data_IF_546199278903
#
_entry.id   IF_546199278903
#
_cell.length_a   1.000
_cell.length_b   1.000
_cell.length_c   1.000
_cell.angle_alpha   90.00
_cell.angle_beta   90.00
_cell.angle_gamma   90.00
#
_symmetry.space_group_name_H-M   'P 1'
#
loop_
_entity.id
_entity.type
_entity.pdbx_description
1 polymer ?
#
# COMPACT_ATOMS: atom_id res chain seq x y z
N UNK A 1 -32.94 9.78 18.08
CA UNK A 1 -33.50 9.15 17.06
C UNK A 1 -33.65 7.83 17.81
N UNK A 2 -34.88 7.42 17.55
CA UNK A 2 -35.42 5.83 18.51
C UNK A 2 -35.33 4.44 17.33
N UNK A 3 -33.78 4.32 16.79
CA UNK A 3 -33.65 3.59 16.02
C UNK A 3 -33.44 1.80 16.80
N UNK A 4 -34.74 1.09 16.32
CA UNK A 4 -34.16 -0.45 17.08
C UNK A 4 -32.99 -0.85 16.52
N UNK A 5 -31.72 -1.19 17.79
CA UNK A 5 -30.61 -1.69 17.24
C UNK A 5 -30.28 -2.80 17.49
N UNK A 6 -29.66 -3.74 16.73
CA UNK A 6 -29.24 -4.57 16.51
C UNK A 6 -27.65 -4.88 16.69
N UNK A 7 -26.61 -5.66 17.60
CA UNK A 7 -25.24 -5.74 16.92
C UNK A 7 -25.15 -6.95 17.09
N UNK A 8 -23.48 -7.55 16.70
CA UNK A 8 -23.16 -8.89 16.56
C UNK A 8 -22.18 -8.25 17.19
N UNK A 9 -21.61 -9.46 18.33
CA UNK A 9 -20.46 -9.38 18.83
C UNK A 9 -19.42 -10.95 19.22
N UNK A 10 -18.63 -11.04 19.38
CA UNK A 10 -17.58 -11.77 19.34
C UNK A 10 -16.84 -12.60 20.56
N UNK A 11 -17.33 -11.81 21.56
CA UNK A 11 -16.96 -12.51 22.90
C UNK A 11 -18.43 -12.21 24.33
N UNK A 12 -18.49 -12.60 25.07
CA UNK A 12 -19.21 -12.71 26.04
C UNK A 12 -19.07 -11.16 27.06
N UNK A 13 -17.24 -11.53 26.82
CA UNK A 13 -17.19 -9.95 27.71
C UNK A 13 -17.91 -8.94 26.48
N UNK A 14 -17.54 -8.54 25.96
CA UNK A 14 -18.30 -7.94 24.78
C UNK A 14 -19.73 -7.74 24.85
N UNK A 15 -20.58 -8.46 25.10
CA UNK A 15 -21.53 -8.78 25.08
C UNK A 15 -22.20 -8.56 26.74
N UNK A 16 -21.60 -8.67 27.65
CA UNK A 16 -22.37 -8.18 28.80
C UNK A 16 -21.64 -6.32 28.86
N UNK A 17 -20.54 -5.99 28.18
CA UNK A 17 -20.52 -4.51 28.42
C UNK A 17 -21.45 -3.80 27.45
N UNK A 18 -22.17 -4.61 26.15
CA UNK A 18 -22.90 -3.47 25.39
C UNK A 18 -24.32 -3.40 26.81
N UNK A 19 -24.49 -4.95 27.19
CA UNK A 19 -25.81 -4.64 28.07
C UNK A 19 -25.76 -3.52 29.13
N UNK A 20 -24.48 -3.41 30.03
CA UNK A 20 -24.05 -2.84 30.97
C UNK A 20 -23.83 -1.08 30.81
N UNK A 21 -23.31 -0.91 29.34
CA UNK A 21 -22.81 0.99 29.26
C UNK A 21 -23.75 1.14 28.47
N UNK A 22 -24.35 0.51 27.53
CA UNK A 22 -25.47 0.73 26.42
C UNK A 22 -26.63 0.83 26.13
N UNK A 23 -27.30 -0.04 27.19
CA UNK A 23 -28.81 -0.47 27.31
C UNK A 23 -29.05 -1.31 26.17
N UNK A 24 -28.36 -1.88 25.62
CA UNK A 24 -28.50 -2.81 24.54
C UNK A 24 -29.42 -4.32 25.25
N UNK A 25 -30.48 -4.63 24.56
CA UNK A 25 -31.34 -5.52 25.22
C UNK A 25 -30.67 -7.21 24.64
N UNK A 26 -30.17 -8.16 25.65
CA UNK A 26 -29.76 -9.39 25.47
C UNK A 26 -29.56 -10.08 24.15
N UNK A 27 -31.24 -9.91 24.08
CA UNK A 27 -31.99 -10.49 22.73
C UNK A 27 -31.15 -9.81 21.15
N UNK A 28 -31.27 -8.58 21.39
CA UNK A 28 -30.33 -7.51 20.19
C UNK A 28 -28.96 -7.91 20.15
N UNK A 29 -28.02 -8.69 20.82
CA UNK A 29 -26.71 -9.00 20.37
C UNK A 29 -26.83 -10.16 20.46
N UNK A 30 -25.79 -10.93 18.89
CA UNK A 30 -26.06 -11.77 18.19
C UNK A 30 -24.72 -12.11 18.15
N UNK A 31 -24.15 -13.47 18.08
CA UNK A 31 -22.85 -14.04 18.51
C UNK A 31 -22.37 -13.96 16.37
N UNK A 32 -21.96 -13.04 15.64
CA UNK A 32 -21.04 -13.36 14.33
C UNK A 32 -20.55 -14.50 14.15
N UNK A 33 -20.09 -15.18 15.27
CA UNK A 33 -19.53 -16.63 14.94
C UNK A 33 -20.19 -17.85 14.13
N UNK A 34 -21.47 -17.55 14.13
CA UNK A 34 -22.53 -19.08 13.58
C UNK A 34 -23.87 -17.93 12.61
N UNK A 35 -23.93 -18.78 11.17
CA UNK A 35 -24.13 -18.27 9.73
C UNK A 35 -25.72 -18.24 10.64
N UNK A 36 -26.25 -19.04 11.56
CA UNK A 36 -27.75 -18.58 12.09
C UNK A 36 -27.57 -16.95 12.81
N UNK A 37 -26.78 -16.44 12.54
CA UNK A 37 -27.32 -14.89 13.24
C UNK A 37 -27.87 -14.04 12.72
N UNK A 38 -27.89 -13.93 11.32
CA UNK A 38 -28.83 -13.21 10.39
C UNK A 38 -30.76 -13.73 10.61
N UNK A 39 -30.54 -15.01 11.00
CA UNK A 39 -31.73 -15.49 11.24
C UNK A 39 -32.54 -15.28 12.51
N UNK A 40 -31.46 -15.44 13.65
CA UNK A 40 -31.31 -14.98 14.96
C UNK A 40 -32.00 -13.07 14.95
N UNK A 41 -31.56 -12.35 13.96
CA UNK A 41 -32.03 -10.86 14.31
C UNK A 41 -32.92 -10.80 13.00
N UNK A 42 -33.88 -11.31 11.84
CA UNK A 42 -34.84 -11.67 12.15
C UNK A 42 -36.24 -12.33 12.80
N UNK A 43 -35.89 -13.18 13.76
CA UNK A 43 -36.77 -14.06 14.75
C UNK A 43 -36.99 -12.84 15.42
N UNK A 44 -36.39 -12.02 16.34
CA UNK A 44 -36.04 -10.81 17.13
C UNK A 44 -36.61 -9.67 16.90
N UNK A 45 -36.61 -9.49 15.26
CA UNK A 45 -37.06 -8.52 14.63
C UNK A 45 -38.58 -8.47 14.28
N UNK A 46 -39.04 -9.69 14.87
CA UNK A 46 -40.21 -10.47 14.25
C UNK A 46 -40.66 -10.67 12.90
N UNK A 47 -39.59 -11.26 11.85
CA UNK A 47 -39.75 -11.13 10.84
C UNK A 47 -39.73 -9.95 9.96
N UNK A 48 -39.55 -8.60 10.88
CA UNK A 48 -39.46 -6.98 9.92
C UNK A 48 -37.89 -7.00 9.88
N UNK A 49 -37.50 -7.12 8.16
CA UNK A 49 -36.29 -6.32 7.78
C UNK A 49 -35.13 -5.62 8.48
N UNK A 50 -34.42 -5.32 8.46
CA UNK A 50 -33.58 -4.52 8.64
C UNK A 50 -33.04 -3.20 7.47
N UNK A 51 -33.48 -2.10 7.97
CA UNK A 51 -33.01 -0.86 6.96
C UNK A 51 -31.87 0.00 6.65
N UNK A 52 -30.81 -0.42 7.78
CA UNK A 52 -29.39 0.11 7.65
C UNK A 52 -28.70 -0.67 8.33
N UNK A 53 -27.64 -1.13 7.90
CA UNK A 53 -26.40 -1.65 7.93
C UNK A 53 -25.30 -1.46 7.73
N UNK A 54 -24.36 -1.35 9.26
CA UNK A 54 -23.21 -1.33 8.98
C UNK A 54 -22.18 -2.11 9.29
N UNK A 55 -21.77 -2.87 7.66
CA UNK A 55 -21.06 -4.19 7.75
C UNK A 55 -19.39 -4.13 7.71
N UNK A 56 -18.88 -4.59 9.23
CA UNK A 56 -17.15 -5.13 8.93
C UNK A 56 -16.94 -6.05 8.75
N UNK A 57 -18.02 -7.32 8.65
CA UNK A 57 -17.30 -8.82 8.06
C UNK A 57 -17.14 -9.01 6.82
N UNK A 58 -16.42 -10.42 6.57
CA UNK A 58 -16.10 -10.56 5.48
C UNK A 58 -16.87 -11.88 5.31
N UNK A 59 -16.17 -12.36 3.87
CA UNK A 59 -16.67 -13.78 3.44
C UNK A 59 -18.25 -13.82 3.53
N UNK A 60 -18.73 -14.80 3.78
CA UNK A 60 -19.77 -15.57 3.89
C UNK A 60 -20.79 -14.77 4.80
N UNK A 61 -20.42 -14.28 5.69
CA UNK A 61 -21.28 -13.40 6.96
C UNK A 61 -21.57 -12.14 6.36
N UNK A 62 -20.61 -11.67 4.96
CA UNK A 62 -20.92 -10.31 4.27
C UNK A 62 -22.64 -10.93 3.54
N UNK A 63 -22.44 -11.89 2.39
CA UNK A 63 -23.57 -12.37 1.77
C UNK A 63 -24.81 -12.56 2.67
N UNK A 64 -24.56 -13.20 4.20
CA UNK A 64 -25.53 -13.39 4.91
C UNK A 64 -26.43 -11.95 5.58
N UNK A 65 -25.56 -11.15 5.66
CA UNK A 65 -25.96 -9.76 5.94
C UNK A 65 -26.55 -9.12 5.12
N UNK A 66 -26.08 -9.11 3.64
CA UNK A 66 -26.86 -8.37 2.56
C UNK A 66 -28.05 -9.44 2.80
N UNK A 67 -28.18 -10.31 2.53
CA UNK A 67 -29.92 -10.95 2.55
C UNK A 67 -30.91 -10.84 3.42
N UNK A 68 -30.13 -10.54 4.92
CA UNK A 68 -31.51 -9.45 5.39
C UNK A 68 -32.00 -8.10 5.40
N UNK A 69 -31.05 -7.48 4.49
CA UNK A 69 -31.32 -5.81 3.90
C UNK A 69 -33.39 -6.00 3.67
N UNK A 70 -33.49 -5.07 4.44
CA UNK A 70 -35.23 -4.56 4.05
C UNK A 70 -35.24 -4.12 3.00
N UNK A 71 -36.64 -4.42 2.33
CA UNK A 71 -37.37 -3.31 1.26
C UNK A 71 -36.69 -2.05 0.97
N UNK A 72 -36.09 -1.66 0.41
CA UNK A 72 -35.47 -0.52 -0.12
C UNK A 72 -34.08 0.28 1.16
N UNK A 73 -33.87 -1.07 2.03
CA UNK A 73 -32.69 -0.58 2.87
C UNK A 73 -31.17 -0.35 2.52
N UNK A 74 -30.52 -0.36 3.47
CA UNK A 74 -29.15 0.50 2.55
C UNK A 74 -27.80 -0.83 3.84
N UNK A 75 -27.09 -0.92 2.97
CA UNK A 75 -25.66 -1.65 3.62
C UNK A 75 -24.80 -1.08 3.21
N UNK A 76 -24.10 -0.50 4.22
CA UNK A 76 -23.01 0.19 4.71
C UNK A 76 -21.53 -0.56 4.64
N UNK A 77 -20.83 -1.05 3.80
CA UNK A 77 -19.95 -1.87 3.78
C UNK A 77 -18.49 -1.14 4.25
N UNK A 78 -17.97 -1.23 5.08
CA UNK A 78 -16.57 -0.52 5.56
C UNK A 78 -15.45 -1.26 6.13
N UNK A 79 -15.92 -2.84 5.64
CA UNK A 79 -14.57 -3.60 5.55
C UNK A 79 -13.71 -3.11 3.96
N UNK A 80 -12.94 -3.57 3.78
CA UNK A 80 -12.45 -3.62 2.49
C UNK A 80 -11.81 -4.95 1.55
N UNK A 81 -11.69 -6.45 2.81
CA UNK A 81 -10.75 -7.37 2.12
C UNK A 81 -12.11 -7.92 1.25
N UNK A 82 -12.97 -8.14 0.75
CA UNK A 82 -13.42 -8.68 0.14
C UNK A 82 -13.93 -7.94 -1.42
N UNK A 83 -13.75 -6.67 -1.03
CA UNK A 83 -13.65 -5.77 -2.20
C UNK A 83 -12.12 -5.69 -3.29
N UNK A 84 -11.35 -5.74 -2.53
CA UNK A 84 -9.91 -5.62 -2.88
C UNK A 84 -9.96 -7.06 -3.80
N UNK A 85 -10.26 -7.81 -2.22
CA UNK A 85 -10.35 -9.79 -3.03
C UNK A 85 -10.95 -10.24 -4.61
N UNK A 86 -11.79 -8.69 -5.06
CA UNK A 86 -12.87 -9.06 -5.69
C UNK A 86 -13.96 -10.00 -6.14
N UNK A 87 -14.69 -10.23 -4.55
CA UNK A 87 -15.55 -11.07 -4.50
C UNK A 87 -16.83 -10.72 -4.97
N UNK A 88 -17.47 -12.13 -5.63
CA UNK A 88 -19.51 -11.80 -5.98
C UNK A 88 -19.86 -11.43 -4.80
N UNK A 89 -21.02 -10.54 -5.27
CA UNK A 89 -22.01 -10.30 -4.28
C UNK A 89 -23.13 -11.05 -4.86
N UNK A 90 -24.54 -11.36 -3.41
CA UNK A 90 -26.01 -11.70 -4.47
C UNK A 90 -26.45 -10.60 -4.71
N UNK A 91 -27.13 -10.59 -6.39
CA UNK A 91 -28.04 -9.43 -6.83
C UNK A 91 -29.07 -9.32 -6.23
N UNK A 92 -29.49 -10.35 -5.24
CA UNK A 92 -31.24 -11.06 -5.08
C UNK A 92 -31.64 -9.27 -4.26
N UNK A 93 -30.62 -8.91 -3.38
CA UNK A 93 -31.64 -7.71 -2.46
C UNK A 93 -31.69 -6.61 -3.25
N UNK A 94 -30.92 -6.65 -4.82
CA UNK A 94 -31.13 -5.50 -5.69
C UNK A 94 -32.66 -5.50 -6.09
N UNK A 95 -33.41 -6.72 -6.74
CA UNK A 95 -35.04 -6.74 -6.49
C UNK A 95 -35.90 -5.83 -5.33
N UNK A 96 -35.41 -5.48 -4.62
CA UNK A 96 -35.97 -5.21 -3.74
C UNK A 96 -35.66 -3.34 -3.31
N UNK A 97 -35.39 -2.88 -3.96
CA UNK A 97 -34.76 -1.54 -4.54
C UNK A 97 -33.82 -1.27 -2.97
N UNK A 98 -32.74 -2.53 -2.93
CA UNK A 98 -32.16 -2.39 -1.76
C UNK A 98 -30.70 -1.27 -2.22
N UNK A 99 -29.73 -0.42 -1.10
CA UNK A 99 -28.58 -0.19 -1.80
C UNK A 99 -27.04 -0.86 -1.29
N UNK A 100 -26.12 -0.53 -2.05
CA UNK A 100 -24.93 -1.53 -0.81
C UNK A 100 -23.97 -0.13 -1.40
N UNK A 101 -23.62 0.53 -0.22
CA UNK A 101 -22.61 1.34 -0.69
C UNK A 101 -21.19 0.98 0.18
N UNK A 102 -20.15 0.79 -0.94
CA UNK A 102 -18.93 0.95 -0.14
C UNK A 102 -18.61 2.20 0.37
N UNK A 103 -17.74 2.34 1.43
CA UNK A 103 -17.36 3.29 2.42
C UNK A 103 -15.82 3.24 2.83
N UNK A 104 -15.16 3.88 2.32
CA UNK A 104 -13.40 3.83 2.45
C UNK A 104 -13.13 5.77 2.79
N UNK A 105 -12.56 5.70 4.64
CA UNK A 105 -12.31 6.66 5.18
C UNK A 105 -10.62 6.51 5.04
N UNK A 106 -10.13 5.87 4.72
CA UNK A 106 -8.12 5.61 4.62
C UNK A 106 -8.28 6.48 2.90
N UNK A 107 -9.16 6.49 2.02
CA UNK A 107 -8.20 7.41 1.07
C UNK A 107 -8.67 9.21 1.04
N UNK A 108 -7.58 9.51 0.51
CA UNK A 108 -7.29 10.33 -0.55
C UNK A 108 -5.66 10.76 -0.69
N UNK A 109 -5.21 10.82 -1.45
CA UNK A 109 -3.79 11.53 -2.40
C UNK A 109 -4.99 12.84 -3.24
N UNK A 110 -6.18 12.70 -3.33
CA UNK A 110 -6.77 14.00 -4.09
C UNK A 110 -8.01 14.02 -3.18
N UNK A 111 -8.20 14.21 -1.97
CA UNK A 111 -9.71 15.12 -1.69
C UNK A 111 -9.65 16.22 -2.73
N UNK A 112 -10.43 16.27 -3.52
CA UNK A 112 -10.78 17.35 -4.02
C UNK A 112 -11.56 18.62 -3.49
N UNK A 113 -11.85 19.95 -3.96
CA UNK A 113 -12.37 20.41 -3.45
C UNK A 113 -13.80 20.50 -3.08
N UNK A 114 -14.88 19.97 -3.65
CA UNK A 114 -15.76 19.57 -3.12
C UNK A 114 -15.93 18.54 -2.65
N UNK A 115 -15.39 17.70 -2.21
CA UNK A 115 -15.18 16.64 -1.56
C UNK A 115 -14.59 17.11 0.11
N UNK A 116 -14.22 18.10 0.43
CA UNK A 116 -13.69 19.13 1.18
C UNK A 116 -14.86 19.92 1.67
N UNK A 117 -15.81 20.98 1.07
CA UNK A 117 -16.97 21.25 1.53
C UNK A 117 -17.85 20.06 1.66
N UNK A 118 -17.86 19.30 1.26
CA UNK A 118 -19.14 18.00 1.91
C UNK A 118 -18.30 17.62 3.32
N UNK A 119 -17.15 16.98 3.71
CA UNK A 119 -16.71 16.83 4.79
C UNK A 119 -16.58 18.06 5.52
N UNK A 120 -16.82 19.29 5.08
CA UNK A 120 -16.52 20.61 6.21
C UNK A 120 -18.04 20.35 6.80
N UNK A 121 -19.03 20.29 5.89
CA UNK A 121 -20.69 20.07 6.88
C UNK A 121 -20.70 19.30 7.47
N UNK A 122 -20.17 18.11 7.27
CA UNK A 122 -20.07 16.52 8.02
C UNK A 122 -19.13 16.58 9.62
N UNK A 123 -18.07 17.47 9.46
CA UNK A 123 -17.56 18.12 10.33
C UNK A 123 -17.68 18.71 11.45
N UNK A 124 -18.88 19.79 10.90
CA UNK A 124 -19.94 20.57 11.68
C UNK A 124 -20.37 20.15 12.40
N UNK A 125 -21.19 18.84 11.78
CA UNK A 125 -22.50 18.12 12.18
C UNK A 125 -22.24 17.20 13.06
N UNK A 126 -20.49 16.37 13.00
CA UNK A 126 -20.07 16.22 14.42
C UNK A 126 -19.95 17.02 15.55
N UNK A 127 -19.46 18.26 15.31
CA UNK A 127 -19.30 18.88 16.09
C UNK A 127 -20.35 19.53 17.13
N UNK A 128 -21.84 19.71 16.11
CA UNK A 128 -23.09 19.81 16.79
C UNK A 128 -23.55 18.44 17.38
N UNK A 129 -23.36 17.39 17.50
CA UNK A 129 -23.26 15.50 17.67
C UNK A 129 -22.43 15.90 19.01
N UNK A 130 -21.47 16.24 19.15
CA UNK A 130 -20.42 16.77 20.40
C UNK A 130 -21.05 17.81 21.61
N UNK A 131 -21.26 18.65 21.05
CA UNK A 131 -21.74 19.68 21.76
C UNK A 131 -22.96 18.84 22.08
N UNK A 132 -23.96 19.06 21.63
CA UNK A 132 -25.16 17.88 21.88
C UNK A 132 -25.26 16.97 22.90
N UNK A 133 -23.79 16.29 23.45
CA UNK A 133 -23.72 15.30 24.29
C UNK A 133 -24.35 13.88 23.15
N UNK A 134 -24.45 14.11 22.15
CA UNK A 134 -24.92 12.32 21.37
C UNK A 134 -23.17 11.84 21.11
N UNK A 135 -22.15 12.42 20.64
CA UNK A 135 -21.05 11.38 20.57
C UNK A 135 -19.80 12.12 21.65
N UNK A 136 -19.18 10.96 22.46
CA UNK A 136 -18.50 11.11 23.82
C UNK A 136 -17.15 10.18 23.24
N UNK A 137 -16.41 10.46 24.16
CA UNK A 137 -15.02 9.91 24.10
C UNK A 137 -15.20 8.10 24.47
N UNK A 138 -14.83 7.83 23.37
CA UNK A 138 -14.71 5.78 23.43
C UNK A 138 -14.31 5.29 24.47
N UNK A 139 -14.67 4.59 24.98
CA UNK A 139 -14.47 4.02 26.35
C UNK A 139 -14.89 2.39 26.30
N UNK A 140 -14.10 1.52 26.92
CA UNK A 140 -12.59 1.72 27.83
C UNK A 140 -11.13 2.20 26.66
N UNK A 141 -10.71 2.89 27.44
CA UNK A 141 -9.19 3.43 26.89
C UNK A 141 -8.27 2.49 27.64
N UNK A 142 -7.66 1.44 26.76
CA UNK A 142 -6.46 1.11 27.20
C UNK A 142 -5.03 1.49 26.79
N UNK A 143 -4.29 2.03 27.59
CA UNK A 143 -3.46 2.65 27.44
C UNK A 143 -2.38 1.95 27.28
N UNK A 144 -1.46 1.95 26.76
CA UNK A 144 0.06 1.46 26.64
C UNK A 144 1.44 2.27 26.07
N UNK A 145 2.28 2.20 26.56
CA UNK A 145 3.60 3.03 26.46
C UNK A 145 4.07 2.81 25.33
N UNK A 146 4.98 3.66 24.90
CA UNK A 146 5.75 3.76 23.57
C UNK A 146 6.86 2.76 23.75
N UNK A 147 7.70 2.27 25.32
CA UNK A 147 8.35 1.27 24.87
C UNK A 147 7.84 0.01 24.91
N UNK A 148 6.41 -0.16 24.85
CA UNK A 148 5.81 -1.74 24.57
C UNK A 148 4.68 -1.73 23.80
N UNK A 149 4.99 -0.87 22.53
CA UNK A 149 4.06 -0.96 21.08
C UNK A 149 4.00 -2.34 20.82
N UNK A 150 4.86 -3.42 20.74
CA UNK A 150 4.51 -4.78 20.01
C UNK A 150 3.39 -5.46 20.81
N UNK A 151 3.08 -5.05 22.14
CA UNK A 151 2.47 -5.85 23.17
C UNK A 151 1.09 -5.25 22.67
N UNK A 152 0.77 -3.78 22.86
CA UNK A 152 0.18 -2.41 22.10
C UNK A 152 -0.52 -3.70 20.58
N UNK A 153 0.11 -3.52 19.87
CA UNK A 153 0.06 -4.42 18.80
C UNK A 153 -0.72 -6.03 18.62
N UNK A 154 -0.26 -6.65 19.63
CA UNK A 154 -0.56 -8.06 19.64
C UNK A 154 -2.13 -8.02 20.25
N UNK A 155 -2.07 -7.18 21.46
CA UNK A 155 -3.29 -6.45 21.81
C UNK A 155 -4.67 -6.87 21.00
N UNK A 156 -4.04 -5.82 20.34
CA UNK A 156 -4.94 -5.19 19.23
C UNK A 156 -5.38 -6.71 18.74
N UNK A 157 -4.16 -7.15 18.00
CA UNK A 157 -4.34 -8.21 16.83
C UNK A 157 -5.31 -9.73 17.51
N UNK A 158 -5.13 -9.87 19.09
CA UNK A 158 -6.16 -10.85 19.45
C UNK A 158 -7.33 -10.02 19.50
N UNK A 159 -7.87 -9.40 19.15
CA UNK A 159 -9.30 -8.77 19.03
C UNK A 159 -9.72 -8.65 20.70
N UNK A 160 -9.62 -8.71 21.46
CA UNK A 160 -9.99 -8.70 22.66
C UNK A 160 -10.55 -7.39 23.78
N UNK A 161 -9.95 -6.55 22.82
CA UNK A 161 -10.12 -5.72 22.92
C UNK A 161 -11.58 -4.70 22.91
N UNK A 162 -11.76 -4.09 23.68
CA UNK A 162 -12.94 -3.23 23.74
C UNK A 162 -12.55 -1.66 23.91
N UNK A 163 -13.65 -0.87 23.31
CA UNK A 163 -12.67 0.57 23.42
C UNK A 163 -11.81 0.91 21.80
N UNK A 164 -10.92 1.74 22.66
CA UNK A 164 -10.00 2.06 22.25
C UNK A 164 -8.49 1.86 22.52
N UNK A 165 -7.13 1.11 22.03
CA UNK A 165 -5.99 1.34 22.38
C UNK A 165 -5.37 2.23 22.31
N UNK A 166 -4.83 3.25 23.27
CA UNK A 166 -3.82 4.30 23.10
C UNK A 166 -2.41 4.41 23.50
N UNK A 167 -1.49 4.44 22.85
CA UNK A 167 -0.18 4.66 23.26
C UNK A 167 0.11 6.25 23.43
N UNK A 168 0.24 5.98 24.66
CA UNK A 168 0.92 6.87 25.31
C UNK A 168 2.45 7.69 25.81
N UNK A 169 2.71 8.56 25.81
CA UNK A 169 4.36 8.93 27.13
C UNK A 169 4.25 8.63 28.05
N UNK A 170 4.96 7.66 28.94
CA UNK A 170 5.23 7.95 30.10
C UNK A 170 5.26 9.19 30.80
N UNK A 171 4.75 10.12 31.21
CA UNK A 171 5.32 11.34 31.81
C UNK A 171 6.19 11.42 32.32
N UNK A 172 7.17 12.63 32.12
CA UNK A 172 8.72 12.62 32.74
C UNK A 172 9.82 11.69 32.11
N UNK A 173 9.76 10.96 31.29
CA UNK A 173 10.91 9.87 30.55
C UNK A 173 11.40 10.20 29.37
N UNK A 174 12.30 10.59 28.65
CA UNK A 174 13.11 10.40 27.58
C UNK A 174 12.87 8.87 27.32
N UNK A 175 12.01 8.38 26.23
CA UNK A 175 11.85 7.44 26.04
C UNK A 175 12.61 6.81 24.59
N UNK A 176 13.39 5.92 25.15
CA UNK A 176 14.15 4.93 23.96
C UNK A 176 13.74 4.04 23.10
N UNK A 177 12.47 4.43 22.05
CA UNK A 177 12.20 3.97 20.60
C UNK A 177 13.34 2.84 19.94
N UNK A 178 13.03 1.44 19.85
CA UNK A 178 14.00 1.29 18.01
C UNK A 178 13.43 2.24 17.09
N UNK A 179 13.75 3.01 16.58
CA UNK A 179 13.64 3.42 15.07
C UNK A 179 13.65 2.67 14.00
N UNK A 180 13.02 2.33 12.98
CA UNK A 180 13.63 1.98 11.59
C UNK A 180 13.80 3.26 11.06
N UNK A 181 15.63 3.25 10.93
CA UNK A 181 16.25 4.31 9.88
C UNK A 181 15.33 4.26 8.83
N UNK A 182 15.29 5.84 8.20
CA UNK A 182 14.58 6.12 7.25
C UNK A 182 15.64 5.69 5.73
N UNK A 183 15.46 4.66 5.07
CA UNK A 183 15.91 4.60 3.92
C UNK A 183 16.36 5.30 3.24
N UNK A 184 17.77 6.22 2.97
CA UNK A 184 18.28 7.57 2.15
C UNK A 184 17.08 7.10 0.74
N UNK A 185 16.45 7.81 0.17
CA UNK A 185 15.63 8.14 -1.12
C UNK A 185 16.59 8.28 -1.69
N UNK A 186 17.47 8.06 -2.96
CA UNK A 186 18.34 8.38 -4.03
C UNK A 186 17.81 9.15 -4.72
N UNK A 187 18.67 10.53 -4.26
CA UNK A 187 18.09 11.86 -5.57
C UNK A 187 19.27 12.02 -6.17
N UNK A 188 18.99 11.96 -7.54
CA UNK A 188 20.00 11.88 -8.35
C UNK A 188 20.12 13.24 -8.97
N UNK A 189 21.40 14.12 -9.45
CA UNK A 189 21.53 15.25 -9.46
C UNK A 189 21.33 15.42 -10.81
N UNK A 190 19.87 16.60 -11.48
CA UNK A 190 19.62 16.46 -12.73
C UNK A 190 20.50 17.29 -13.72
N UNK A 191 21.96 18.33 -12.89
CA UNK A 191 22.66 19.01 -14.06
C UNK A 191 24.10 18.00 -14.56
N UNK A 192 23.98 16.75 -14.55
CA UNK A 192 25.36 15.95 -14.54
C UNK A 192 24.64 15.08 -15.10
N UNK A 193 25.67 13.88 -16.00
CA UNK A 193 25.67 12.74 -16.95
C UNK A 193 26.12 11.44 -16.36
N UNK A 194 25.00 10.58 -16.62
CA UNK A 194 25.46 9.29 -15.77
C UNK A 194 25.71 8.16 -16.77
N UNK A 195 27.32 7.56 -16.76
CA UNK A 195 27.58 6.37 -17.23
C UNK A 195 27.11 5.57 -16.98
N UNK A 196 26.10 4.63 -17.84
CA UNK A 196 26.19 3.01 -17.54
C UNK A 196 27.02 2.79 -18.71
N UNK A 197 27.95 1.17 -18.34
CA UNK A 197 28.50 0.47 -19.18
C UNK A 197 27.72 -0.71 -19.32
N UNK A 198 27.13 -1.68 -20.47
CA UNK A 198 26.24 -2.23 -20.71
C UNK A 198 24.90 -1.99 -21.23
N UNK A 199 24.71 -2.50 -22.40
CA UNK A 199 23.05 -2.47 -23.07
C UNK A 199 22.01 -2.35 -22.14
N UNK A 200 21.02 -1.33 -23.01
CA UNK A 200 20.02 -2.06 -21.85
C UNK A 200 19.16 -2.86 -21.86
N UNK A 201 18.87 -3.84 -22.93
CA UNK A 201 18.13 -5.19 -23.31
C UNK A 201 18.10 -6.11 -21.71
N UNK A 202 18.63 -5.45 -20.48
CA UNK A 202 18.49 -6.33 -19.11
C UNK A 202 18.48 -5.48 -18.37
N UNK A 203 19.17 -5.61 -17.38
CA UNK A 203 19.20 -5.23 -15.60
C UNK A 203 19.33 -3.46 -15.79
N UNK A 204 20.16 -3.01 -16.49
CA UNK A 204 20.99 -1.91 -16.86
C UNK A 204 20.02 -1.01 -17.69
N UNK A 205 18.70 -1.53 -18.02
CA UNK A 205 17.89 -0.74 -18.70
C UNK A 205 16.74 -0.56 -18.08
N UNK A 206 16.22 -1.10 -17.07
CA UNK A 206 15.94 -1.08 -15.77
C UNK A 206 16.09 0.46 -14.56
N UNK A 207 17.39 0.03 -14.61
CA UNK A 207 18.40 1.03 -13.55
C UNK A 207 18.22 2.04 -14.31
N UNK A 208 18.39 2.33 -15.30
CA UNK A 208 18.21 3.31 -16.16
C UNK A 208 16.71 4.26 -16.14
N UNK A 209 15.67 3.54 -16.21
CA UNK A 209 14.50 3.66 -15.53
C UNK A 209 14.31 4.66 -14.57
N UNK A 210 14.71 3.82 -13.74
CA UNK A 210 15.20 4.02 -12.22
C UNK A 210 16.27 5.29 -11.52
N UNK A 211 16.60 5.09 -12.25
CA UNK A 211 17.66 6.52 -12.27
C UNK A 211 16.82 8.20 -12.97
N UNK A 212 16.22 7.88 -13.62
CA UNK A 212 15.75 8.79 -14.34
C UNK A 212 14.42 9.68 -13.44
N UNK A 213 13.30 8.44 -12.81
CA UNK A 213 12.34 8.27 -11.70
C UNK A 213 13.83 9.04 -10.34
N UNK A 214 14.31 8.93 -10.32
CA UNK A 214 14.95 9.49 -9.08
C UNK A 214 15.80 10.95 -9.40
N UNK A 215 15.44 11.03 -10.57
CA UNK A 215 16.27 12.61 -10.88
C UNK A 215 17.52 12.87 -12.13
N UNK A 216 18.33 11.42 -12.60
CA UNK A 216 19.28 11.66 -13.44
C UNK A 216 18.29 12.06 -14.56
N UNK A 217 18.77 13.24 -15.11
CA UNK A 217 18.29 13.91 -16.57
C UNK A 217 19.33 13.37 -17.96
N UNK A 218 20.45 13.05 -17.66
CA UNK A 218 21.40 12.69 -18.79
C UNK A 218 21.77 11.19 -18.20
N UNK A 219 21.73 10.31 -19.59
CA UNK A 219 22.35 8.75 -19.09
C UNK A 219 23.29 8.72 -20.48
N UNK A 220 24.04 8.62 -20.12
CA UNK A 220 25.26 8.18 -21.51
C UNK A 220 25.15 6.20 -20.99
N UNK A 221 25.23 5.68 -22.45
CA UNK A 221 25.16 4.15 -22.32
C UNK A 221 26.18 3.90 -23.09
N UNK A 222 27.49 3.04 -22.84
CA UNK A 222 28.48 2.61 -23.69
C UNK A 222 27.95 1.04 -23.94
N UNK A 223 28.05 0.45 -24.71
CA UNK A 223 27.80 -0.81 -24.96
C UNK A 223 28.07 -0.93 -27.15
N UNK A 224 28.80 -2.04 -26.88
CA UNK A 224 29.12 -2.65 -28.10
C UNK A 224 28.48 -2.58 -29.47
N UNK A 225 27.12 -2.96 -28.80
CA UNK A 225 25.84 -3.34 -29.59
C UNK A 225 24.76 -1.93 -30.18
N UNK A 226 25.21 -1.01 -29.59
CA UNK A 226 24.17 0.04 -29.76
C UNK A 226 22.69 0.00 -28.89
N UNK A 227 21.86 1.31 -29.08
CA UNK A 227 20.76 0.95 -28.94
C UNK A 227 19.74 1.44 -29.19
N UNK A 228 20.20 0.64 -30.37
CA UNK A 228 19.06 0.96 -32.10
C UNK A 228 17.99 -0.31 -31.96
N UNK A 229 18.30 -1.29 -31.34
CA UNK A 229 17.56 -2.40 -31.04
C UNK A 229 15.82 -1.64 -30.64
N UNK A 230 14.86 -2.79 -30.86
CA UNK A 230 13.42 -2.52 -30.23
C UNK A 230 13.43 -2.52 -28.71
N UNK A 231 14.02 -3.06 -28.25
CA UNK A 231 13.88 -3.53 -26.43
C UNK A 231 14.72 -2.10 -26.40
N UNK A 232 16.34 -1.82 -26.20
CA UNK A 232 16.88 -0.72 -26.07
C UNK A 232 15.66 0.53 -26.07
N UNK A 233 15.10 0.33 -27.33
CA UNK A 233 14.39 1.69 -27.38
C UNK A 233 13.19 1.91 -26.80
N UNK A 234 12.87 0.66 -26.68
CA UNK A 234 11.41 0.98 -25.54
C UNK A 234 11.73 1.31 -24.11
N UNK A 235 13.27 1.23 -23.45
CA UNK A 235 13.81 1.82 -22.57
C UNK A 235 14.01 3.26 -22.95
N UNK A 236 14.84 3.64 -23.80
CA UNK A 236 14.65 4.66 -23.90
C UNK A 236 13.77 5.68 -23.97
N UNK A 237 12.34 5.47 -24.29
CA UNK A 237 11.26 5.93 -24.43
C UNK A 237 10.74 6.27 -23.21
N UNK A 238 11.07 5.18 -22.03
CA UNK A 238 10.71 4.79 -20.51
C UNK A 238 11.01 6.20 -20.00
N UNK A 239 12.72 6.19 -20.16
CA UNK A 239 13.67 7.31 -19.75
C UNK A 239 13.03 8.72 -20.18
N UNK A 240 12.64 8.65 -21.21
CA UNK A 240 12.39 10.01 -21.72
C UNK A 240 10.39 10.71 -21.00
N UNK A 241 9.85 9.73 -20.89
CA UNK A 241 9.16 9.87 -20.10
C UNK A 241 9.10 10.58 -18.78
N UNK A 242 10.83 10.18 -18.16
CA UNK A 242 10.69 11.18 -16.89
C UNK A 242 11.39 12.07 -16.96
N UNK A 243 11.45 12.58 -18.42
CA UNK A 243 12.63 13.24 -18.84
C UNK A 243 14.55 13.69 -18.72
N UNK A 244 14.35 12.34 -18.77
CA UNK A 244 15.58 11.92 -18.58
C UNK A 244 16.00 11.16 -20.56
N UNK A 245 17.41 11.98 -20.83
CA UNK A 245 17.47 12.07 -22.21
C UNK A 245 18.81 10.92 -21.86
N UNK A 246 18.61 10.08 -23.30
CA UNK A 246 19.50 8.71 -23.47
C UNK A 246 20.49 8.68 -24.01
N UNK A 247 21.68 8.90 -24.54
CA UNK A 247 22.69 8.88 -25.47
C UNK A 247 23.66 7.78 -25.62
N UNK A 248 23.67 7.09 -26.80
CA UNK A 248 24.49 6.16 -27.00
C UNK A 248 25.98 6.76 -26.92
N UNK A 249 26.96 6.09 -26.45
CA UNK A 249 28.69 6.37 -26.41
C UNK A 249 28.89 4.74 -27.32
N UNK A 250 29.00 4.38 -28.61
CA UNK A 250 29.57 3.53 -29.23
C UNK A 250 30.86 3.24 -28.94
N UNK A 251 31.76 2.34 -28.25
CA UNK A 251 32.57 1.83 -28.23
C UNK A 251 33.28 0.55 -27.46
N UNK A 252 34.50 0.61 -27.09
CA UNK A 252 35.13 -0.65 -26.14
C UNK A 252 35.66 0.20 -24.79
N UNK A 253 35.09 0.23 -23.75
CA UNK A 253 35.56 0.75 -22.78
C UNK A 253 36.89 0.39 -21.97
N UNK A 254 36.83 -1.07 -22.82
CA UNK A 254 38.89 -1.58 -22.49
C UNK A 254 39.60 -0.81 -22.78
N UNK A 255 39.15 0.02 -23.85
CA UNK A 255 40.19 0.92 -24.72
C UNK A 255 40.65 2.07 -24.03
N UNK A 256 41.91 2.64 -22.76
CA UNK A 256 41.55 3.87 -22.26
C UNK A 256 41.89 5.06 -23.00
N UNK A 257 42.33 5.31 -24.09
CA UNK A 257 41.47 6.34 -25.36
C UNK A 257 40.36 6.32 -25.43
N UNK A 258 39.17 5.78 -25.92
CA UNK A 258 38.02 5.53 -26.19
C UNK A 258 37.96 5.98 -24.32
N UNK A 259 37.66 5.71 -23.23
CA UNK A 259 37.58 5.96 -21.86
C UNK A 259 37.73 7.66 -21.87
N UNK A 260 39.11 8.08 -21.76
CA UNK A 260 39.82 9.41 -21.86
C UNK A 260 39.00 10.19 -22.84
N UNK A 261 38.41 10.08 -24.17
CA UNK A 261 38.11 10.42 -24.89
C UNK A 261 36.12 11.06 -24.76
N UNK A 262 35.59 9.69 -24.01
CA UNK A 262 33.92 9.51 -23.55
C UNK A 262 34.08 10.93 -22.51
N UNK A 263 35.20 10.48 -21.38
CA UNK A 263 35.11 11.89 -20.38
C UNK A 263 35.08 12.83 -20.56
N UNK A 264 35.71 13.21 -21.15
CA UNK A 264 36.47 14.58 -21.98
C UNK A 264 34.97 15.40 -22.49
N UNK A 265 34.61 14.36 -23.93
CA UNK A 265 33.40 15.16 -24.82
C UNK A 265 32.29 14.78 -23.84
N UNK A 266 31.87 14.55 -22.85
CA UNK A 266 30.44 14.69 -21.87
C UNK A 266 29.82 15.56 -21.55
N UNK A 267 29.23 15.87 -21.63
CA UNK A 267 28.22 16.87 -21.52
C UNK A 267 26.78 17.01 -21.35
N UNK A 268 26.53 17.46 -20.19
CA UNK A 268 26.96 17.36 -18.80
C UNK A 268 28.32 16.39 -18.09
N UNK A 269 29.12 16.97 -17.56
CA UNK A 269 30.33 16.39 -17.03
C UNK A 269 29.63 14.87 -16.26
N UNK A 270 30.49 13.77 -16.17
CA UNK A 270 29.92 12.62 -15.74
C UNK A 270 30.41 12.36 -14.46
N UNK A 271 29.42 12.21 -13.51
CA UNK A 271 29.76 12.43 -11.88
C UNK A 271 29.21 10.61 -11.10
N UNK A 272 28.80 10.13 -12.23
CA UNK A 272 28.07 8.70 -11.92
C UNK A 272 28.63 7.96 -12.73
N UNK A 273 28.99 6.68 -12.60
CA UNK A 273 29.56 5.34 -13.24
C UNK A 273 28.92 4.07 -12.88
N UNK A 274 28.18 3.58 -13.81
CA UNK A 274 27.58 2.01 -13.71
C UNK A 274 28.18 1.07 -14.08
N UNK A 275 28.80 0.59 -13.74
CA UNK A 275 29.59 -0.94 -14.64
C UNK A 275 28.76 -2.00 -14.33
N UNK A 276 27.92 -1.69 -15.31
CA UNK A 276 27.14 -3.41 -15.94
C UNK A 276 27.73 -4.46 -17.18
N UNK A 277 28.78 -3.87 -17.65
CA UNK A 277 29.00 -4.90 -18.61
C UNK A 277 29.55 -6.70 -18.24
N UNK A 278 29.12 -7.35 -18.94
CA UNK A 278 29.45 -8.68 -18.62
C UNK A 278 28.77 -9.39 -20.17
N UNK A 279 30.22 -10.23 -20.23
CA UNK A 279 30.18 -11.48 -20.74
C UNK A 279 30.39 -12.59 -20.66
N UNK A 280 29.26 -13.39 -21.11
CA UNK A 280 29.12 -14.90 -20.26
C UNK A 280 29.65 -16.11 -21.32
N UNK A 281 30.67 -17.09 -20.82
CA UNK A 281 31.57 -17.92 -21.60
C UNK A 281 31.36 -18.86 -20.37
N UNK A 282 30.59 -19.59 -19.45
CA UNK A 282 30.07 -20.78 -19.00
C UNK A 282 30.78 -21.73 -19.13
N UNK A 283 30.97 -22.57 -18.83
CA UNK A 283 32.08 -24.22 -19.06
C UNK A 283 32.53 -24.73 -17.60
N UNK A 284 32.01 -25.96 -17.69
CA UNK A 284 33.13 -26.65 -17.08
C UNK A 284 34.35 -26.49 -17.01
N UNK A 285 35.44 -26.44 -15.45
CA UNK A 285 36.78 -25.79 -15.73
C UNK A 285 37.22 -26.28 -16.22
N UNK A 286 37.46 -27.98 -16.84
CA UNK A 286 38.14 -28.81 -17.21
C UNK A 286 37.80 -28.56 -19.12
N UNK A 287 36.81 -27.69 -19.07
CA UNK A 287 36.72 -27.32 -20.44
C UNK A 287 36.88 -25.80 -21.09
N UNK A 288 37.19 -25.08 -20.06
CA UNK A 288 37.50 -23.59 -20.43
C UNK A 288 39.02 -23.68 -20.91
N UNK A 289 38.92 -23.25 -22.29
CA UNK A 289 39.74 -22.59 -22.90
C UNK A 289 40.35 -21.14 -22.01
N UNK A 290 41.61 -20.11 -22.10
CA UNK A 290 42.50 -19.55 -21.36
C UNK A 290 41.84 -18.36 -22.51
N UNK A 291 41.14 -18.60 -23.32
CA UNK A 291 40.31 -17.56 -24.56
C UNK A 291 39.10 -17.49 -23.73
N UNK A 292 38.33 -18.59 -22.92
CA UNK A 292 36.97 -18.12 -22.46
C UNK A 292 36.92 -17.91 -21.23
N UNK A 293 38.04 -17.96 -19.98
CA UNK A 293 38.48 -17.02 -18.95
C UNK A 293 39.10 -15.36 -19.91
N UNK A 294 39.64 -15.48 -20.36
CA UNK A 294 39.93 -13.98 -20.26
C UNK A 294 38.43 -13.06 -20.52
N UNK A 295 38.01 -13.82 -21.35
CA UNK A 295 36.73 -13.13 -22.46
C UNK A 295 35.58 -12.66 -21.22
N UNK A 296 35.89 -13.70 -20.29
CA UNK A 296 34.46 -13.19 -18.99
C UNK A 296 35.04 -12.69 -18.59
N UNK A 297 36.53 -12.02 -17.84
CA UNK A 297 36.88 -11.54 -17.16
C UNK A 297 36.96 -9.78 -17.86
N UNK A 298 37.67 -10.04 -18.52
CA UNK A 298 37.79 -8.74 -19.53
C UNK A 298 37.16 -7.47 -19.05
N UNK A 299 35.85 -7.74 -19.26
CA UNK A 299 34.74 -6.91 -19.31
C UNK A 299 34.46 -6.07 -17.71
N UNK A 300 35.29 -6.55 -16.80
CA UNK A 300 34.93 -6.22 -15.06
C UNK A 300 36.36 -6.01 -14.86
N UNK A 301 37.21 -6.70 -15.02
CA UNK A 301 38.81 -5.99 -14.66
C UNK A 301 39.60 -5.29 -15.79
N UNK A 302 39.74 -5.30 -16.79
CA UNK A 302 40.73 -4.67 -17.82
C UNK A 302 39.20 -3.12 -18.16
N UNK A 303 38.11 -3.27 -18.16
CA UNK A 303 37.09 -2.11 -17.92
C UNK A 303 36.42 -2.02 -16.19
N UNK A 304 37.17 -2.05 -15.55
CA UNK A 304 36.84 -1.05 -14.35
C UNK A 304 38.02 -0.33 -13.83
#
# INVERSE_FOLDING_TARGET
MDAKTFVTVGSEEKRQFLIDNYDIPPSHIVSPRNVKFAKSILEVAQGRSVDIMINPLTDEMLDLTWRICGDGGTMVEIGKKDIVDGKMLSMEPLHRNCSFRAMDFSYTKDISDPLIERYGGLLSEIFDLVNAGHIYPVHPITTSVFNDVPSALTYIRSGRHIGKVVIERESDKDVRVPIRPVLPRLALQPDVSYLIVGGLKGLCGNLAIYMGQRGAKHIIVCSRSGIADEASQSIVANCVAHVCQVVEAGGDIGEPDFVRQLFSEAEPVISGVVQGAMTLRDKPFETMTIENYHTAIHAKIACT
#
